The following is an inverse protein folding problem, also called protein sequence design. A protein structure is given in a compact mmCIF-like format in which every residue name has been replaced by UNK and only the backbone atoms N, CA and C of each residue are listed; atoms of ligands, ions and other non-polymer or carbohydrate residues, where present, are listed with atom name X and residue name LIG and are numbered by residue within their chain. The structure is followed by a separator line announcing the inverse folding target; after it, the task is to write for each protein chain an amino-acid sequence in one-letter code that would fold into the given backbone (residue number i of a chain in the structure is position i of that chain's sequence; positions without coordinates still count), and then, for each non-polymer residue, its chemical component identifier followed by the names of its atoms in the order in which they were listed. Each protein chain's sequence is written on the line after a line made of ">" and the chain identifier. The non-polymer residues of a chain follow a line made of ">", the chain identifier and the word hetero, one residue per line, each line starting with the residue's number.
data_IF_152231791935
#
_entry.id   IF_152231791935
#
_cell.length_a   1.000
_cell.length_b   1.000
_cell.length_c   1.000
_cell.angle_alpha   90.00
_cell.angle_beta   90.00
_cell.angle_gamma   90.00
#
_symmetry.space_group_name_H-M   'P 1'
#
loop_
_entity.id
_entity.type
_entity.pdbx_description
1 polymer ?
#
# COMPACT_ATOMS: atom_id res chain seq x y z
N UNK A 1 -7.32 -14.51 24.65
CA UNK A 1 -6.13 -14.26 24.39
C UNK A 1 -5.91 -12.84 24.86
N UNK A 2 -4.72 -12.50 25.36
CA UNK A 2 -4.42 -11.01 25.82
C UNK A 2 -4.19 -10.34 24.74
N UNK A 3 -4.31 -8.87 25.25
CA UNK A 3 -4.66 -7.73 23.91
C UNK A 3 -3.36 -7.54 23.21
N UNK A 4 -2.28 -7.99 24.05
CA UNK A 4 -0.64 -7.85 23.78
C UNK A 4 -0.52 -8.98 22.51
N UNK A 5 -1.44 -9.99 22.83
CA UNK A 5 -0.99 -11.19 21.75
C UNK A 5 -1.85 -10.82 20.35
N UNK A 6 -2.98 -10.34 20.46
CA UNK A 6 -3.71 -10.10 19.28
C UNK A 6 -2.69 -8.83 18.30
N UNK A 7 -2.33 -7.86 18.97
CA UNK A 7 -1.29 -7.01 18.35
C UNK A 7 0.23 -7.68 17.89
N UNK A 8 0.89 -8.45 18.35
CA UNK A 8 1.76 -9.00 17.79
C UNK A 8 1.41 -9.99 16.94
N UNK A 9 0.21 -11.13 16.74
CA UNK A 9 -0.07 -12.17 15.49
C UNK A 9 -0.56 -10.84 14.25
N UNK A 10 -1.33 -9.84 14.68
CA UNK A 10 -1.79 -8.84 13.92
C UNK A 10 -0.80 -7.83 13.13
N UNK A 11 0.29 -7.79 13.74
CA UNK A 11 1.48 -6.90 13.19
C UNK A 11 2.27 -7.81 12.24
N UNK A 12 3.03 -9.44 12.88
CA UNK A 12 3.54 -10.35 11.82
C UNK A 12 2.83 -10.37 10.65
N UNK A 13 1.06 -10.50 10.78
CA UNK A 13 0.51 -11.01 9.47
C UNK A 13 0.70 -9.88 8.66
N UNK A 14 0.27 -8.19 9.09
CA UNK A 14 0.77 -7.35 8.55
C UNK A 14 2.00 -6.94 7.80
N UNK A 15 2.85 -7.36 8.47
CA UNK A 15 4.56 -7.33 8.13
C UNK A 15 4.79 -8.16 6.80
N UNK A 16 4.24 -9.25 6.76
CA UNK A 16 4.47 -10.36 5.58
C UNK A 16 3.29 -9.99 4.38
N UNK A 17 1.94 -9.32 4.83
CA UNK A 17 1.46 -8.56 3.80
C UNK A 17 2.08 -7.54 2.91
N UNK A 18 2.66 -6.91 3.82
CA UNK A 18 2.94 -5.49 3.65
C UNK A 18 4.79 -5.83 2.42
N UNK A 19 5.51 -6.72 2.76
CA UNK A 19 6.26 -7.10 2.08
C UNK A 19 6.28 -7.98 0.66
N UNK A 20 4.55 -8.53 0.65
CA UNK A 20 4.16 -9.21 -0.39
C UNK A 20 3.83 -7.90 -1.31
N UNK A 21 3.52 -7.01 -0.90
CA UNK A 21 3.08 -6.08 -1.74
C UNK A 21 4.08 -4.80 -2.20
N UNK A 22 5.05 -4.55 -1.50
CA UNK A 22 6.56 -4.13 -1.96
C UNK A 22 7.01 -5.12 -2.94
N UNK A 23 7.04 -6.30 -3.24
CA UNK A 23 7.42 -7.10 -3.85
C UNK A 23 6.54 -7.08 -5.28
N UNK A 24 5.24 -6.80 -5.24
CA UNK A 24 4.59 -6.72 -6.73
C UNK A 24 4.62 -5.08 -7.35
N UNK A 25 4.69 -4.23 -6.01
CA UNK A 25 5.13 -2.97 -6.95
C UNK A 25 6.56 -2.56 -7.24
N UNK A 26 7.49 -3.64 -7.16
CA UNK A 26 8.85 -3.42 -8.14
C UNK A 26 9.87 -2.76 -7.22
N UNK A 27 10.80 -3.36 -7.61
CA UNK A 27 12.35 -2.28 -6.62
C UNK A 27 12.57 -1.19 -7.86
N UNK A 28 12.05 -0.04 -7.09
CA UNK A 28 12.33 1.49 -7.77
C UNK A 28 13.10 2.00 -6.77
N UNK A 29 14.05 3.05 -7.10
CA UNK A 29 15.15 4.05 -6.63
C UNK A 29 14.11 5.41 -6.07
N UNK A 30 14.41 5.41 -4.61
CA UNK A 30 13.97 6.80 -3.82
C UNK A 30 13.66 7.86 -5.05
N UNK A 31 14.33 8.16 -5.86
CA UNK A 31 14.26 9.01 -6.84
C UNK A 31 13.63 8.82 -8.09
N UNK A 32 12.95 7.91 -8.21
CA UNK A 32 12.44 6.88 -9.34
C UNK A 32 10.75 6.76 -8.85
N UNK A 33 10.26 6.28 -7.50
CA UNK A 33 9.10 6.88 -7.26
C UNK A 33 8.15 7.67 -7.33
N UNK A 34 7.40 7.39 -8.12
CA UNK A 34 6.07 8.38 -8.27
C UNK A 34 4.99 9.21 -7.17
N UNK A 35 4.68 10.63 -7.33
CA UNK A 35 3.95 10.65 -6.44
C UNK A 35 3.03 9.67 -5.51
N UNK A 36 2.36 8.82 -6.60
CA UNK A 36 1.28 8.83 -6.57
C UNK A 36 1.67 7.13 -5.78
N UNK A 37 2.57 6.48 -5.99
CA UNK A 37 3.56 5.28 -5.13
C UNK A 37 3.35 5.58 -3.86
N UNK A 38 4.14 6.83 -3.75
CA UNK A 38 4.79 7.62 -2.02
C UNK A 38 3.20 7.58 -1.43
N UNK A 39 2.13 8.19 -1.76
CA UNK A 39 1.00 8.65 -1.39
C UNK A 39 0.69 7.13 -1.02
N UNK A 40 0.36 6.01 -1.99
CA UNK A 40 -0.37 4.98 -1.94
C UNK A 40 0.16 4.02 -0.52
N UNK A 41 1.97 4.33 -0.50
CA UNK A 41 2.52 3.38 0.37
C UNK A 41 1.74 4.08 1.67
N UNK A 42 1.86 5.17 2.12
CA UNK A 42 1.28 6.23 3.11
C UNK A 42 0.33 5.72 3.52
N UNK A 43 -1.02 5.28 2.72
CA UNK A 43 -1.90 5.13 3.17
C UNK A 43 -2.11 3.58 3.09
N UNK A 44 -1.34 2.90 2.38
CA UNK A 44 -1.17 1.35 3.13
C UNK A 44 -0.59 1.06 4.24
N UNK A 45 0.24 1.91 4.83
CA UNK A 45 0.89 1.92 6.22
C UNK A 45 0.08 2.55 7.08
N UNK A 46 -1.31 3.45 6.90
CA UNK A 46 -2.05 3.78 7.43
C UNK A 46 -2.97 2.38 8.14
N UNK A 47 -3.83 2.33 7.05
CA UNK A 47 -4.74 0.80 7.35
C UNK A 47 -3.88 -0.35 7.61
N UNK A 48 -2.29 -0.80 7.47
CA UNK A 48 -2.10 -1.89 8.53
C UNK A 48 -1.94 -1.45 9.71
N UNK A 49 -1.32 -0.27 10.18
CA UNK A 49 -1.80 0.42 11.47
C UNK A 49 -3.00 0.06 12.12
N UNK A 50 -4.14 0.59 11.38
CA UNK A 50 -5.31 0.54 12.39
C UNK A 50 -5.57 -0.45 12.38
N UNK A 51 -5.56 -1.68 11.32
CA UNK A 51 -5.94 -2.93 11.49
C UNK A 51 -5.11 -3.82 13.09
N UNK A 52 -3.75 -3.51 13.32
CA UNK A 52 -3.03 -3.81 14.06
C UNK A 52 -3.21 -3.21 15.75
N UNK A 53 -3.95 -1.97 15.53
CA UNK A 53 -4.12 -1.56 16.94
C UNK A 53 -5.49 -1.83 17.50
N UNK A 54 -6.08 -2.86 16.27
CA UNK A 54 -7.52 -2.66 16.62
C UNK A 54 -8.48 -2.29 16.67
N UNK A 55 -8.45 -0.97 16.22
CA UNK A 55 -9.55 0.31 15.46
C UNK A 55 -10.33 -0.40 14.28
N UNK A 56 -9.81 -0.87 13.34
CA UNK A 56 -10.53 -2.32 12.64
C UNK A 56 -10.53 -3.65 13.24
N UNK A 57 -11.40 -4.23 13.35
CA UNK A 57 -11.90 -5.52 13.81
C UNK A 57 -11.98 -6.31 13.30
N UNK A 58 -11.88 -6.30 11.85
CA UNK A 58 -12.04 -7.56 10.98
C UNK A 58 -10.76 -6.82 10.02
N UNK A 59 -10.10 -8.07 10.03
CA UNK A 59 -8.47 -8.33 9.27
C UNK A 59 -8.75 -8.61 7.64
N UNK A 60 -9.82 -8.83 7.31
CA UNK A 60 -10.00 -8.90 6.13
C UNK A 60 -10.20 -7.85 5.31
N UNK A 61 -10.97 -7.06 6.01
CA UNK A 61 -11.32 -5.26 5.20
C UNK A 61 -9.83 -4.97 5.30
N UNK A 62 -8.94 -5.03 6.37
CA UNK A 62 -7.74 -4.71 5.99
C UNK A 62 -6.96 -4.64 4.67
N UNK A 63 -7.10 -6.27 4.67
CA UNK A 63 -5.80 -6.97 3.60
C UNK A 63 -6.65 -6.34 2.60
N UNK A 64 -8.08 -6.47 2.03
CA UNK A 64 -8.93 -5.92 0.88
C UNK A 64 -8.50 -4.70 0.79
N UNK A 65 -8.34 -4.02 1.36
CA UNK A 65 -8.30 -2.64 1.37
C UNK A 65 -6.91 -2.45 0.92
N UNK A 66 -5.82 -3.10 1.57
CA UNK A 66 -4.13 -3.02 1.07
C UNK A 66 -4.32 -3.35 -0.27
N UNK A 67 -5.01 -4.88 -0.88
CA UNK A 67 -4.83 -5.54 -2.14
C UNK A 67 -5.23 -4.42 -3.15
N UNK A 68 -6.52 -3.65 -3.12
CA UNK A 68 -7.17 -2.41 -3.92
C UNK A 68 -5.94 -1.72 -3.99
N UNK A 69 -5.65 -1.02 -3.09
CA UNK A 69 -4.49 0.09 -3.18
C UNK A 69 -3.32 -0.59 -3.84
N UNK A 70 -2.89 -1.79 -3.62
CA UNK A 70 -1.71 -1.98 -4.57
C UNK A 70 -2.03 -2.14 -6.40
N UNK A 71 -3.56 -2.67 -6.58
CA UNK A 71 -3.74 -3.14 -7.34
C UNK A 71 -4.05 -1.67 -8.46
N UNK A 72 -4.33 -0.49 -7.81
CA UNK A 72 -4.69 0.85 -8.25
C UNK A 72 -3.14 1.32 -8.27
N UNK A 73 -2.27 1.53 -7.53
CA UNK A 73 -1.18 1.54 -7.83
C UNK A 73 -0.51 1.05 -9.14
N UNK A 74 -0.52 0.25 -9.37
CA UNK A 74 0.22 -1.09 -10.15
C UNK A 74 -0.56 -0.60 -11.92
N UNK A 75 -1.68 -0.03 -11.40
CA UNK A 75 -2.73 0.36 -12.99
C UNK A 75 -2.30 1.64 -13.48
N UNK A 76 -2.37 2.35 -12.17
CA UNK A 76 -1.62 3.96 -12.44
C UNK A 76 0.19 3.98 -13.17
N UNK A 77 0.44 3.22 -12.70
CA UNK A 77 1.98 3.04 -12.90
C UNK A 77 1.69 2.83 -14.48
N UNK A 78 1.13 1.85 -14.95
CA UNK A 78 1.61 1.02 -16.01
C UNK A 78 0.58 2.26 -16.93
N UNK A 79 -0.33 2.82 -16.80
CA UNK A 79 -1.07 4.03 -17.64
C UNK A 79 -0.54 4.85 -17.83
N UNK A 80 0.45 5.46 -16.88
CA UNK A 80 1.50 6.54 -16.96
C UNK A 80 2.70 5.95 -17.99
N UNK A 81 3.07 4.72 -17.88
CA UNK A 81 4.19 4.66 -18.82
C UNK A 81 3.60 4.43 -19.93
N UNK A 82 2.48 4.12 -20.16
CA UNK A 82 1.22 4.20 -22.08
C UNK A 82 1.11 5.43 -22.32
N UNK A 83 1.10 6.13 -21.16
CA UNK A 83 0.71 8.02 -21.93
C UNK A 83 0.88 9.13 -21.14
N UNK A 84 1.73 9.68 -21.76
CA UNK A 84 2.54 10.96 -21.15
C UNK A 84 1.23 12.26 -20.66
N UNK A 85 -0.08 12.25 -21.16
CA UNK A 85 -0.84 12.56 -20.94
C UNK A 85 -1.11 12.27 -19.32
N UNK A 86 -1.57 11.11 -19.49
CA UNK A 86 -2.15 10.43 -18.29
C UNK A 86 -0.73 10.60 -17.41
N UNK A 87 0.81 10.27 -17.75
CA UNK A 87 1.34 10.52 -16.33
C UNK A 87 1.17 12.38 -15.81
N UNK A 88 0.87 13.32 -16.49
CA UNK A 88 1.11 14.62 -16.40
C UNK A 88 -0.59 14.87 -15.46
N UNK A 89 -0.97 14.25 -15.32
CA UNK A 89 -2.31 14.00 -14.89
C UNK A 89 -1.82 13.44 -13.51
N UNK A 90 -1.64 12.47 -13.12
CA UNK A 90 -1.67 11.81 -12.01
C UNK A 90 -0.06 12.12 -11.32
N UNK A 91 0.93 12.19 -11.76
CA UNK A 91 2.62 12.82 -10.83
C UNK A 91 2.49 14.06 -11.04
N UNK A 92 1.73 15.17 -11.50
CA UNK A 92 2.05 16.23 -11.57
C UNK A 92 2.58 17.16 -12.94
N UNK A 93 2.90 18.00 -13.42
CA UNK A 93 3.22 18.46 -14.37
C UNK A 93 4.96 18.96 -13.73
N UNK A 94 5.59 18.36 -14.07
CA UNK A 94 7.15 18.96 -13.73
C UNK A 94 7.57 20.03 -14.72
#
# INVERSE_FOLDING_TARGET
>A
MSEWAHIIIRSVIFIVVLIFMTRLLGKKQISEISFFEYVSGITIGSIAGEVIMGLERNIGHGILAIVIFAVITLLVDYSALKSQKFRKLVEGTK
#
